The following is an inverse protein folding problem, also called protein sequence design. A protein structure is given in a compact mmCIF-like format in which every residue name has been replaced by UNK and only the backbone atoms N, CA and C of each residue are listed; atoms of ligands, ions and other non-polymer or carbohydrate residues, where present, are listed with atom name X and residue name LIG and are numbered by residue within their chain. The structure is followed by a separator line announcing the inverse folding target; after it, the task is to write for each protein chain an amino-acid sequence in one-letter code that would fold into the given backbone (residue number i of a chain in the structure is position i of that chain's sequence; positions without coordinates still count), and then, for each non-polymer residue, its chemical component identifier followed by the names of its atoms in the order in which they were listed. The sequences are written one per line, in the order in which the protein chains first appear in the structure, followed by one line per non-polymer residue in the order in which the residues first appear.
data_IF_735285827582
#
_entry.id   IF_735285827582
#
_cell.length_a   1.000
_cell.length_b   1.000
_cell.length_c   1.000
_cell.angle_alpha   90.00
_cell.angle_beta   90.00
_cell.angle_gamma   90.00
#
_symmetry.space_group_name_H-M   'P 1'
#
loop_
_entity.id
_entity.type
_entity.pdbx_description
1 polymer ?
#
# COMPACT_ATOMS: atom_id res chain seq x y z
N UNK A 1 -19.84 11.91 19.90
CA UNK A 1 -19.69 11.84 18.17
C UNK A 1 -18.02 11.41 18.21
N UNK A 2 -17.79 10.16 17.32
CA UNK A 2 -16.79 10.09 17.11
C UNK A 2 -15.84 10.65 15.84
N UNK A 3 -14.68 11.29 15.49
CA UNK A 3 -13.84 11.99 15.14
C UNK A 3 -14.40 11.49 13.82
N UNK A 4 -14.87 12.27 13.16
CA UNK A 4 -14.41 11.88 11.18
C UNK A 4 -13.49 11.30 10.90
N UNK A 5 -13.49 10.32 10.17
CA UNK A 5 -12.28 9.61 9.71
C UNK A 5 -11.38 10.61 8.81
N UNK A 6 -10.23 10.74 9.03
CA UNK A 6 -9.16 11.92 8.30
C UNK A 6 -9.32 11.77 7.11
N UNK A 7 -9.36 12.70 6.16
CA UNK A 7 -9.68 12.48 4.32
C UNK A 7 -7.87 12.04 4.05
N UNK A 8 -7.80 11.18 3.31
CA UNK A 8 -6.27 10.51 3.09
C UNK A 8 -5.57 11.55 2.39
N UNK A 9 -6.12 12.31 1.31
CA UNK A 9 -5.13 13.01 0.68
C UNK A 9 -4.63 14.32 1.27
N UNK A 10 -5.36 15.10 2.26
CA UNK A 10 -5.23 15.86 3.10
C UNK A 10 -3.90 15.24 4.01
N UNK A 11 -4.47 14.25 4.58
CA UNK A 11 -3.26 13.85 5.56
C UNK A 11 -2.17 13.39 5.31
N UNK A 12 -2.06 12.68 3.99
CA UNK A 12 -1.31 12.48 3.13
C UNK A 12 0.15 13.86 2.88
N UNK A 13 -0.60 14.73 2.83
CA UNK A 13 -0.38 16.17 2.50
C UNK A 13 0.57 16.70 3.48
N UNK A 14 -0.24 16.23 4.77
CA UNK A 14 0.38 17.08 5.74
C UNK A 14 1.58 16.16 6.43
N UNK A 15 1.36 15.01 6.83
CA UNK A 15 2.56 14.17 6.72
C UNK A 15 3.57 14.13 5.69
N UNK A 16 3.85 14.23 4.69
CA UNK A 16 4.40 15.01 3.77
C UNK A 16 5.08 16.06 3.79
N UNK A 17 4.49 16.92 4.62
CA UNK A 17 5.06 18.51 4.48
C UNK A 17 5.49 18.50 6.36
N UNK A 18 5.56 17.80 7.27
CA UNK A 18 5.73 17.48 8.21
C UNK A 18 7.17 17.22 7.85
N UNK A 19 7.49 16.10 7.56
CA UNK A 19 7.88 15.27 6.99
C UNK A 19 9.23 16.40 5.95
N UNK A 20 8.54 17.08 5.22
CA UNK A 20 9.70 17.89 4.52
C UNK A 20 10.50 18.79 5.29
N UNK A 21 9.83 19.40 6.14
CA UNK A 21 10.00 20.98 7.02
C UNK A 21 10.95 20.24 7.94
N UNK A 22 11.51 18.58 8.09
CA UNK A 22 12.66 18.02 8.75
C UNK A 22 13.62 17.36 7.85
N UNK A 23 13.65 17.76 7.17
CA UNK A 23 15.25 17.32 5.74
C UNK A 23 15.96 17.88 6.10
N UNK A 24 16.93 16.69 6.33
CA UNK A 24 18.17 17.40 5.97
C UNK A 24 19.03 16.67 4.87
N UNK A 25 18.37 16.46 4.11
CA UNK A 25 18.94 16.08 3.02
C UNK A 25 18.49 16.82 1.46
N UNK A 26 19.10 16.72 0.56
CA UNK A 26 18.38 17.22 -0.73
C UNK A 26 17.17 16.14 -1.38
N UNK A 27 16.63 16.74 -2.55
CA UNK A 27 15.47 16.12 -2.89
C UNK A 27 15.71 14.63 -3.55
N UNK A 28 16.31 14.39 -4.16
CA UNK A 28 16.99 13.06 -4.64
C UNK A 28 17.32 12.03 -3.57
N UNK A 29 17.78 12.42 -2.57
CA UNK A 29 18.68 11.77 -1.29
C UNK A 29 16.86 11.80 -0.57
N UNK A 30 16.27 12.55 -0.30
CA UNK A 30 15.15 12.33 0.38
C UNK A 30 14.02 11.04 -0.09
N UNK A 31 14.04 11.28 -1.48
CA UNK A 31 13.07 10.11 -1.92
C UNK A 31 13.90 8.91 -1.75
N UNK A 32 14.92 8.71 -2.13
CA UNK A 32 15.80 7.62 -1.78
C UNK A 32 15.66 6.79 -0.32
N UNK A 33 15.97 7.62 0.86
CA UNK A 33 15.26 7.58 2.02
C UNK A 33 14.03 7.01 2.41
N UNK A 34 13.15 7.61 1.87
CA UNK A 34 11.79 7.38 1.84
C UNK A 34 11.41 6.16 0.95
N UNK A 35 12.02 5.53 -0.06
CA UNK A 35 12.07 4.37 -0.58
C UNK A 35 12.69 3.30 0.28
N UNK A 36 13.88 3.56 0.78
CA UNK A 36 14.38 2.59 1.84
C UNK A 36 13.75 3.00 2.74
N UNK A 37 12.86 3.72 4.00
CA UNK A 37 11.70 3.39 4.92
C UNK A 37 11.08 2.66 4.39
N UNK A 38 9.92 2.72 2.88
CA UNK A 38 9.30 1.42 2.80
C UNK A 38 9.52 0.19 2.97
N UNK A 39 10.56 -0.11 2.30
CA UNK A 39 11.26 -1.61 2.38
C UNK A 39 11.50 -2.24 4.08
N UNK A 40 11.88 -0.55 4.84
CA UNK A 40 11.56 -1.18 6.33
C UNK A 40 10.24 -2.07 6.64
N UNK A 41 9.29 -1.59 6.21
CA UNK A 41 7.50 -1.52 6.82
C UNK A 41 7.55 -2.56 6.51
N UNK A 42 8.01 -2.75 4.91
CA UNK A 42 7.85 -4.27 4.42
C UNK A 42 8.29 -4.99 5.09
N UNK A 43 9.29 -5.42 5.86
CA UNK A 43 10.30 -6.32 6.82
C UNK A 43 9.34 -6.18 8.01
N UNK A 44 8.96 -5.10 8.12
CA UNK A 44 7.83 -5.30 9.91
C UNK A 44 6.94 -5.98 9.74
N UNK A 45 6.19 -5.77 8.63
CA UNK A 45 4.81 -6.39 8.43
C UNK A 45 5.09 -7.76 7.93
N UNK A 46 5.94 -8.49 7.44
CA UNK A 46 6.30 -9.65 7.71
C UNK A 46 6.68 -10.23 8.94
N UNK A 47 7.38 -9.75 10.14
CA UNK A 47 8.06 -9.68 11.12
C UNK A 47 6.39 -10.21 12.05
N UNK A 48 5.72 -9.17 11.97
CA UNK A 48 4.03 -9.59 12.23
C UNK A 48 3.45 -10.47 11.88
N UNK A 49 3.66 -11.01 10.62
CA UNK A 49 3.39 -12.44 9.91
C UNK A 49 3.64 -13.48 10.81
N UNK A 50 5.07 -13.41 10.22
CA UNK A 50 6.07 -14.85 11.02
C UNK A 50 5.66 -14.59 12.84
N UNK A 51 5.68 -13.48 13.77
CA UNK A 51 4.86 -13.26 14.80
C UNK A 51 3.71 -14.10 14.90
N UNK A 52 2.39 -13.35 14.24
CA UNK A 52 1.13 -14.05 14.35
C UNK A 52 0.79 -15.36 14.54
N UNK A 53 1.50 -16.01 13.28
CA UNK A 53 1.23 -17.25 12.82
C UNK A 53 2.40 -18.16 13.65
N UNK A 54 3.32 -17.77 14.78
CA UNK A 54 4.28 -18.30 15.88
C UNK A 54 5.47 -19.88 14.96
N UNK A 55 5.64 -18.89 13.43
CA UNK A 55 6.95 -19.69 12.84
C UNK A 55 8.45 -19.73 13.07
N UNK A 56 8.12 -18.65 14.21
CA UNK A 56 9.49 -18.89 15.42
C UNK A 56 9.69 -19.67 16.53
N UNK A 57 10.22 -21.19 16.42
CA UNK A 57 9.93 -22.30 17.16
C UNK A 57 10.88 -21.96 18.56
N UNK A 58 11.35 -20.38 18.84
CA UNK A 58 12.19 -20.11 20.09
C UNK A 58 10.85 -19.27 20.52
N UNK A 59 10.27 -18.68 20.11
CA UNK A 59 9.54 -17.47 20.83
C UNK A 59 8.01 -17.57 20.47
N UNK A 60 7.12 -19.15 19.75
CA UNK A 60 5.90 -19.14 19.78
C UNK A 60 4.92 -17.56 19.04
N UNK A 61 4.47 -17.68 19.34
CA UNK A 61 3.33 -16.56 18.96
C UNK A 61 3.65 -14.94 19.86
N UNK A 62 4.61 -14.28 18.78
CA UNK A 62 4.53 -12.64 19.54
C UNK A 62 4.08 -11.88 19.33
N UNK A 63 2.75 -11.82 18.05
CA UNK A 63 2.12 -11.19 17.50
C UNK A 63 0.58 -11.37 17.38
N UNK A 64 -0.35 -10.53 16.78
CA UNK A 64 -1.37 -10.71 16.68
C UNK A 64 -1.61 -10.40 15.31
N UNK A 65 -2.48 -10.55 14.45
CA UNK A 65 -3.36 -10.70 13.09
C UNK A 65 -3.78 -8.70 12.97
N UNK A 66 -4.15 -8.46 13.85
CA UNK A 66 -4.56 -6.74 14.20
C UNK A 66 -2.76 -5.96 14.31
N UNK A 67 -1.70 -6.34 14.46
CA UNK A 67 -0.49 -6.25 14.62
C UNK A 67 0.02 -6.22 12.67
N UNK A 68 -0.75 -7.48 12.20
CA UNK A 68 -0.24 -7.52 11.00
C UNK A 68 -0.80 -6.31 10.13
N UNK A 69 -2.35 -5.87 10.64
CA UNK A 69 -3.01 -4.79 9.96
C UNK A 69 -2.45 -3.86 10.05
N UNK A 70 -2.02 -3.17 11.57
CA UNK A 70 -1.06 -1.98 11.70
C UNK A 70 0.02 -2.10 10.47
N UNK A 71 0.65 -2.86 10.40
CA UNK A 71 1.77 -2.84 9.60
C UNK A 71 1.80 -2.54 8.22
N UNK A 72 0.49 -3.18 7.66
CA UNK A 72 0.12 -3.16 6.40
C UNK A 72 -0.83 -1.69 6.32
N UNK A 73 -0.77 -0.74 7.48
CA UNK A 73 -1.10 0.45 7.13
C UNK A 73 0.32 1.07 7.02
N UNK A 74 0.93 1.20 8.10
CA UNK A 74 2.19 1.30 7.50
C UNK A 74 3.09 1.70 6.30
N UNK A 75 2.92 0.57 5.36
CA UNK A 75 3.32 0.31 3.98
C UNK A 75 2.48 0.86 3.36
N UNK A 76 1.09 1.06 3.61
CA UNK A 76 0.45 1.98 2.82
C UNK A 76 0.69 3.73 2.78
N UNK A 77 0.82 3.99 4.13
CA UNK A 77 0.91 5.40 4.47
C UNK A 77 2.60 5.76 4.19
N UNK A 78 3.33 5.02 4.00
CA UNK A 78 4.69 4.94 3.58
C UNK A 78 5.09 5.27 2.08
N UNK A 79 4.29 4.35 1.45
CA UNK A 79 4.33 4.16 -0.20
C UNK A 79 3.74 5.70 -0.42
N UNK A 80 2.88 6.22 0.00
CA UNK A 80 1.56 7.50 -0.34
C UNK A 80 2.80 8.51 -0.11
N UNK A 81 3.22 8.83 1.02
CA UNK A 81 3.92 9.71 1.32
C UNK A 81 5.19 9.60 0.36
N UNK A 82 6.15 8.45 -0.15
CA UNK A 82 7.33 8.66 -1.09
C UNK A 82 6.63 8.66 -2.42
N UNK A 83 5.39 8.59 -2.84
CA UNK A 83 4.93 9.15 -3.87
C UNK A 83 4.63 10.49 -4.50
N UNK A 84 4.43 10.98 -2.46
CA UNK A 84 3.96 12.67 -2.68
C UNK A 84 5.35 13.65 -2.97
N UNK A 85 6.30 12.22 -2.42
CA UNK A 85 7.76 13.15 -2.51
C UNK A 85 7.97 12.87 -3.66
N UNK A 86 7.52 11.96 -4.49
CA UNK A 86 7.96 11.73 -5.79
C UNK A 86 7.25 13.04 -6.98
N UNK A 87 5.76 13.43 -6.71
CA UNK A 87 5.51 14.04 -7.39
C UNK A 87 4.42 14.99 -6.71
N UNK A 88 3.84 16.05 -7.25
CA UNK A 88 3.02 16.89 -6.06
C UNK A 88 1.41 16.03 -6.79
N UNK A 89 1.51 15.79 -8.00
CA UNK A 89 0.21 15.38 -8.39
C UNK A 89 -0.50 13.94 -7.93
N UNK A 90 0.14 13.34 -7.11
CA UNK A 90 0.12 12.39 -6.12
C UNK A 90 -0.96 11.82 -6.36
N UNK A 91 -1.78 12.42 -5.77
CA UNK A 91 -3.47 11.85 -5.79
C UNK A 91 -4.23 11.45 -6.96
N UNK A 92 -3.53 11.88 -8.39
CA UNK A 92 -4.28 11.59 -9.53
C UNK A 92 -3.43 10.81 -10.42
N UNK A 93 -2.43 10.50 -9.89
CA UNK A 93 -1.19 9.51 -10.03
C UNK A 93 -1.57 8.34 -10.12
N UNK A 94 -2.07 8.28 -8.05
CA UNK A 94 -2.59 6.75 -7.46
C UNK A 94 -4.20 6.59 -8.42
N UNK A 95 -5.11 7.73 -8.31
CA UNK A 95 -6.29 7.31 -9.29
C UNK A 95 -6.37 6.83 -10.42
N UNK A 96 -5.70 7.42 -10.89
CA UNK A 96 -5.25 7.22 -12.05
C UNK A 96 -5.02 5.29 -12.38
N UNK A 97 -3.71 5.49 -11.99
CA UNK A 97 -3.16 3.82 -11.67
C UNK A 97 -4.54 2.97 -11.36
N UNK A 98 -4.79 3.11 -9.86
CA UNK A 98 -5.76 2.47 -9.26
C UNK A 98 -7.55 1.89 -10.47
N UNK A 99 -7.66 3.06 -11.17
CA UNK A 99 -8.74 2.70 -12.03
C UNK A 99 -8.35 1.93 -13.46
N UNK A 100 -7.04 1.70 -13.28
CA UNK A 100 -6.38 0.90 -14.68
C UNK A 100 -6.27 -0.17 -13.91
N UNK A 101 -5.96 -0.95 -12.59
CA UNK A 101 -5.94 -1.99 -11.93
C UNK A 101 -7.37 -2.61 -11.74
N UNK A 102 -8.04 -1.91 -11.23
CA UNK A 102 -9.39 -2.32 -10.68
C UNK A 102 -10.22 -2.66 -12.56
N UNK A 103 -10.42 -1.79 -13.54
CA UNK A 103 -10.40 -2.13 -14.71
C UNK A 103 -10.01 -3.29 -15.72
N UNK A 104 -8.76 -3.64 -15.33
CA UNK A 104 -8.11 -5.08 -15.98
C UNK A 104 -7.92 -6.29 -15.16
N UNK A 105 -8.76 -5.55 -13.67
CA UNK A 105 -8.80 -6.90 -13.01
C UNK A 105 -10.01 -7.27 -12.85
N UNK A 106 -11.16 -6.29 -12.86
CA UNK A 106 -12.63 -7.10 -12.75
C UNK A 106 -13.28 -6.65 -13.90
N UNK A 107 -12.51 -5.79 -15.23
CA UNK A 107 -13.29 -5.55 -16.16
C UNK A 107 -13.59 -7.16 -16.80
N UNK A 108 -14.92 -7.35 -17.11
CA UNK A 108 -14.90 -8.99 -17.95
C UNK A 108 -14.31 -9.34 -18.57
N UNK A 109 -14.10 -10.88 -18.49
CA UNK A 109 -13.85 -11.33 -19.67
C UNK A 109 -14.64 -11.60 -20.46
N UNK A 110 -14.36 -11.04 -21.76
CA UNK A 110 -15.52 -11.14 -22.97
C UNK A 110 -15.02 -12.83 -23.75
N UNK A 111 -16.04 -13.30 -22.93
CA UNK A 111 -16.56 -14.88 -23.73
C UNK A 111 -17.20 -14.46 -24.84
N UNK A 112 -16.21 -14.47 -25.63
CA UNK A 112 -16.53 -14.77 -27.45
C UNK A 112 -17.43 -15.73 -27.00
N UNK A 113 -18.38 -16.22 -27.32
CA UNK A 113 -19.30 -17.03 -27.69
C UNK A 113 -19.45 -17.20 -28.71
N UNK A 114 -18.29 -17.86 -29.21
CA UNK A 114 -18.79 -18.67 -30.53
C UNK A 114 -19.37 -20.39 -30.44
N UNK A 115 -20.52 -20.12 -30.30
CA UNK A 115 -21.38 -21.36 -30.87
C UNK A 115 -20.21 -22.68 -31.55
N UNK A 116 -20.35 -23.55 -30.31
CA UNK A 116 -19.87 -25.35 -30.54
C UNK A 116 -21.58 -25.52 -30.58
N UNK A 117 -22.22 -26.01 -31.89
CA UNK A 117 -23.73 -26.42 -31.70
C UNK A 117 -23.08 -27.35 -31.24
N UNK A 118 -24.44 -28.57 -30.69
CA UNK A 118 -23.86 -29.75 -29.50
C UNK A 118 -24.65 -30.90 -30.62
N UNK A 119 -23.24 -31.61 -30.50
CA UNK A 119 -23.25 -33.23 -31.26
C UNK A 119 -24.49 -33.70 -30.81
N UNK A 120 -25.39 -34.22 -31.40
CA UNK A 120 -26.53 -35.23 -31.03
C UNK A 120 -25.95 -36.24 -31.26
N UNK A 121 -26.47 -37.56 -30.32
CA UNK A 121 -25.46 -38.70 -30.04
C UNK A 121 -25.19 -39.89 -29.85
#
# INVERSE_FOLDING_TARGET
SSPAAPALWPTVDALWAWLDGHRAHGERETLLLRLLKLSEEVGEAAQAVIGATGQNPRKGTTHTWQDVEAELCDVVITALVALRTLTPDAEEVFGRHLARVRDRSLGTGTTHGDGVPPRTP
#
